data_IF_501783908496
#
_entry.id   IF_501783908496
#
_cell.length_a   1.000
_cell.length_b   1.000
_cell.length_c   1.000
_cell.angle_alpha   90.00
_cell.angle_beta   90.00
_cell.angle_gamma   90.00
#
_symmetry.space_group_name_H-M   'P 1'
#
loop_
_entity.id
_entity.type
_entity.pdbx_description
1 polymer ?
#
# COMPACT_ATOMS: atom_id res chain seq x y z
N UNK A 1 29.18 -4.52 4.70
CA UNK A 1 28.43 -5.37 5.83
C UNK A 1 29.58 -5.30 7.05
N UNK A 2 29.58 -4.78 7.91
CA UNK A 2 30.13 -4.69 9.50
C UNK A 2 29.51 -4.42 10.78
N UNK A 3 29.06 -3.30 10.46
CA UNK A 3 27.99 -2.70 11.70
C UNK A 3 27.56 -3.62 11.92
N UNK A 4 26.34 -4.57 11.29
CA UNK A 4 24.98 -5.43 12.20
C UNK A 4 25.76 -7.26 11.99
N UNK A 5 26.84 -6.89 12.02
CA UNK A 5 27.29 -8.20 11.32
C UNK A 5 26.52 -9.78 10.92
N UNK A 6 25.28 -9.23 10.84
CA UNK A 6 24.19 -10.10 9.84
C UNK A 6 23.42 -10.57 11.04
N UNK A 7 23.07 -9.68 12.30
CA UNK A 7 22.46 -9.72 12.97
C UNK A 7 21.01 -9.10 13.55
N UNK A 8 20.97 -7.60 12.30
CA UNK A 8 19.59 -6.82 12.13
C UNK A 8 20.69 -6.15 13.31
N UNK A 9 19.45 -4.90 13.20
CA UNK A 9 19.34 -3.67 13.97
C UNK A 9 19.65 -3.51 15.32
N UNK A 10 19.27 -4.44 15.87
CA UNK A 10 18.37 -4.85 17.26
C UNK A 10 17.21 -3.92 17.69
N UNK A 11 16.73 -3.31 16.86
CA UNK A 11 15.20 -2.64 17.24
C UNK A 11 16.03 -0.95 17.45
N UNK A 12 17.41 -0.16 17.06
CA UNK A 12 17.68 0.62 16.89
C UNK A 12 17.69 1.19 15.76
N UNK A 13 17.38 2.30 15.00
CA UNK A 13 16.57 2.75 13.87
C UNK A 13 18.46 3.95 13.51
N UNK A 14 19.17 4.30 14.38
CA UNK A 14 20.21 5.03 13.78
C UNK A 14 21.19 4.13 13.15
N UNK A 15 21.64 2.35 14.31
CA UNK A 15 22.07 1.47 13.50
C UNK A 15 21.36 0.84 11.95
N UNK A 16 20.48 1.01 11.55
CA UNK A 16 19.50 0.79 10.45
C UNK A 16 19.58 1.88 9.94
N UNK A 17 19.39 3.16 9.90
CA UNK A 17 20.54 3.84 8.98
C UNK A 17 21.93 3.72 8.55
N UNK A 18 23.13 3.82 9.52
CA UNK A 18 24.35 3.78 9.42
C UNK A 18 24.60 2.13 8.63
N UNK A 19 24.03 0.94 9.07
CA UNK A 19 23.75 0.45 7.94
C UNK A 19 23.79 0.34 6.34
N UNK A 20 22.30 1.53 6.54
CA UNK A 20 22.20 1.70 4.71
C UNK A 20 22.90 2.31 3.86
N UNK A 21 23.57 2.67 4.42
CA UNK A 21 24.64 4.57 4.05
C UNK A 21 25.51 3.95 3.49
N UNK A 22 26.12 2.80 4.54
CA UNK A 22 27.68 1.59 3.92
C UNK A 22 27.41 1.00 3.06
N UNK A 23 25.70 0.49 2.36
CA UNK A 23 25.80 -0.09 1.15
C UNK A 23 24.88 1.05 0.24
N UNK A 24 24.91 2.64 0.43
CA UNK A 24 24.39 3.10 -0.59
C UNK A 24 25.02 3.13 -2.03
N UNK A 25 26.54 2.78 -2.14
CA UNK A 25 26.67 2.48 -3.55
C UNK A 25 26.23 1.45 -4.21
N UNK A 26 25.77 0.19 -3.67
CA UNK A 26 24.91 -0.50 -4.00
C UNK A 26 23.75 -1.08 -4.20
N UNK A 27 22.92 0.10 -2.90
CA UNK A 27 21.45 0.90 -3.56
C UNK A 27 21.33 1.16 -4.72
N UNK A 28 22.84 2.51 -4.85
CA UNK A 28 22.04 3.07 -5.96
C UNK A 28 22.33 2.40 -7.51
N UNK A 29 23.34 1.44 -7.34
CA UNK A 29 23.17 0.83 -8.79
C UNK A 29 21.84 -1.02 -8.91
N UNK A 30 21.29 -0.99 -7.75
CA UNK A 30 19.88 -1.56 -7.75
C UNK A 30 19.13 -0.66 -8.61
N UNK A 31 19.20 0.32 -8.10
CA UNK A 31 18.16 1.55 -8.82
C UNK A 31 18.34 2.06 -9.75
N UNK A 32 19.58 2.24 -10.35
CA UNK A 32 19.87 2.62 -12.03
C UNK A 32 18.84 1.79 -12.90
N UNK A 33 18.26 3.17 -13.03
CA UNK A 33 17.33 2.80 -14.85
C UNK A 33 15.81 2.42 -14.29
N UNK A 34 15.68 2.38 -12.92
CA UNK A 34 14.40 2.21 -12.51
C UNK A 34 13.86 3.75 -12.75
N UNK A 35 12.52 3.97 -13.84
CA UNK A 35 11.55 4.77 -13.53
C UNK A 35 10.99 4.84 -12.41
N UNK A 36 10.58 4.14 -11.46
CA UNK A 36 9.36 4.04 -10.09
C UNK A 36 9.75 2.93 -9.25
N UNK A 37 9.79 3.32 -8.13
CA UNK A 37 10.54 2.35 -7.23
C UNK A 37 9.39 2.50 -5.75
N UNK A 38 9.04 0.93 -5.78
CA UNK A 38 8.13 0.96 -4.54
C UNK A 38 8.83 0.13 -3.37
N UNK A 39 8.58 1.08 -2.44
CA UNK A 39 9.16 0.81 -1.23
C UNK A 39 8.11 0.02 -0.13
N UNK A 40 8.60 -0.70 0.57
CA UNK A 40 7.60 -1.58 1.72
C UNK A 40 8.42 -1.48 3.22
N UNK A 41 7.96 -0.58 4.22
CA UNK A 41 8.59 -0.78 5.18
C UNK A 41 7.91 -0.97 6.40
N UNK A 42 7.99 -2.00 7.24
CA UNK A 42 7.37 -1.67 8.97
C UNK A 42 8.29 -1.01 9.91
N UNK A 43 7.89 -0.01 10.39
CA UNK A 43 7.91 1.13 11.21
C UNK A 43 7.83 0.49 12.55
N UNK A 44 8.48 1.40 13.36
CA UNK A 44 9.02 1.34 14.88
C UNK A 44 10.16 -0.43 15.11
N UNK A 45 10.74 -0.45 13.98
CA UNK A 45 11.96 -1.41 14.48
C UNK A 45 13.20 -0.28 13.92
N UNK A 46 13.92 -1.17 14.25
CA UNK A 46 15.69 -0.70 13.92
C UNK A 46 15.75 -0.59 12.36
N UNK A 47 15.98 -1.40 11.48
CA UNK A 47 16.18 -1.39 9.59
C UNK A 47 15.23 -0.78 9.20
N UNK A 48 13.78 -1.31 9.50
CA UNK A 48 12.93 -0.44 8.40
C UNK A 48 12.79 0.52 8.94
N UNK A 49 12.52 1.48 10.07
CA UNK A 49 12.65 2.90 10.37
C UNK A 49 13.79 3.39 10.23
N UNK A 50 14.83 3.27 9.97
CA UNK A 50 16.39 3.90 9.84
C UNK A 50 16.53 3.59 8.23
N UNK A 51 16.31 2.40 7.57
CA UNK A 51 16.80 2.13 6.52
C UNK A 51 15.66 3.03 5.08
N UNK A 52 14.50 2.92 5.64
CA UNK A 52 12.98 3.33 4.41
C UNK A 52 13.42 5.16 3.92
N UNK A 53 13.61 5.69 4.92
CA UNK A 53 14.31 7.20 5.15
C UNK A 53 15.41 7.09 3.91
N UNK A 54 16.36 6.52 3.82
CA UNK A 54 17.56 6.50 3.10
C UNK A 54 17.31 6.19 1.62
N UNK A 55 17.09 5.26 1.56
CA UNK A 55 17.11 4.41 0.58
C UNK A 55 15.54 5.31 0.06
N UNK A 56 14.90 5.54 0.63
CA UNK A 56 13.69 6.79 -0.49
C UNK A 56 14.58 7.70 -1.07
N UNK A 57 15.62 8.57 0.32
CA UNK A 57 16.40 9.95 -0.60
C UNK A 57 17.00 9.27 -1.17
N UNK A 58 17.92 8.49 -1.69
CA UNK A 58 18.82 7.81 -2.55
C UNK A 58 17.73 7.56 -4.18
N UNK A 59 16.87 6.64 -3.98
CA UNK A 59 15.97 6.86 -4.91
C UNK A 59 15.35 7.97 -5.68
N UNK A 60 14.93 9.12 -5.08
CA UNK A 60 14.65 9.97 -4.89
C UNK A 60 15.65 11.05 -6.00
N UNK A 61 17.03 11.13 -5.21
CA UNK A 61 18.29 11.16 -5.82
C UNK A 61 18.62 10.75 -7.23
N UNK A 62 18.38 9.00 -7.32
CA UNK A 62 18.31 8.78 -8.80
C UNK A 62 17.39 8.73 -9.95
N UNK A 63 16.55 10.14 -9.57
CA UNK A 63 15.36 10.59 -10.76
C UNK A 63 14.23 9.71 -10.46
N UNK A 64 14.14 8.25 -9.36
CA UNK A 64 12.54 7.90 -9.16
C UNK A 64 11.70 8.44 -9.02
N UNK A 65 10.57 7.89 -9.58
CA UNK A 65 8.93 8.33 -8.51
C UNK A 65 9.06 7.81 -7.44
N UNK A 66 9.36 7.48 -6.41
CA UNK A 66 9.04 7.10 -4.92
C UNK A 66 7.60 6.76 -4.12
N UNK A 67 6.96 5.71 -4.27
CA UNK A 67 5.81 5.46 -3.53
C UNK A 67 6.36 4.40 -2.38
N UNK A 68 6.03 4.52 -0.87
CA UNK A 68 6.20 4.06 -0.01
C UNK A 68 5.08 3.39 0.84
N UNK A 69 5.19 2.11 1.02
CA UNK A 69 4.11 1.37 1.43
C UNK A 69 4.73 1.66 3.68
N UNK A 70 4.37 1.36 4.20
CA UNK A 70 4.29 1.66 6.08
C UNK A 70 3.38 0.80 6.72
N UNK A 71 3.65 0.40 7.54
CA UNK A 71 3.12 -0.25 9.17
C UNK A 71 3.31 0.39 9.76
N UNK A 72 2.49 0.38 10.67
CA UNK A 72 2.35 1.37 11.73
C UNK A 72 2.50 0.23 13.31
N UNK A 73 3.21 0.42 13.92
CA UNK A 73 3.34 -0.84 14.97
C UNK A 73 1.47 -0.91 15.76
N UNK A 74 1.47 -2.38 16.76
CA UNK A 74 0.56 -2.36 17.30
C UNK A 74 0.78 -1.63 18.73
N UNK A 75 -0.52 -0.98 18.98
CA UNK A 75 -0.39 -0.67 20.73
C UNK A 75 0.35 -1.56 21.85
N UNK A 76 0.27 -2.46 21.56
CA UNK A 76 0.96 -3.74 22.47
C UNK A 76 2.73 -3.49 22.23
N UNK A 77 2.60 -3.54 21.14
CA UNK A 77 4.36 -3.50 20.64
C UNK A 77 5.08 -1.97 21.79
N UNK A 78 4.46 -1.28 22.18
CA UNK A 78 4.74 -0.32 23.14
C UNK A 78 5.27 0.56 22.57
N UNK A 79 5.27 2.19 23.60
CA UNK A 79 5.64 3.25 23.20
C UNK A 79 6.66 3.68 22.09
N UNK A 80 7.78 3.05 22.96
CA UNK A 80 9.02 3.53 22.13
C UNK A 80 9.14 2.99 20.57
N UNK A 81 8.30 1.92 20.19
CA UNK A 81 8.20 1.12 18.69
C UNK A 81 7.12 2.34 17.97
N UNK A 82 5.93 2.71 18.68
CA UNK A 82 5.22 3.99 17.69
C UNK A 82 6.19 5.41 17.94
N UNK A 83 6.99 5.67 18.62
CA UNK A 83 7.39 7.12 18.88
C UNK A 83 8.34 6.69 17.58
N UNK A 84 9.55 6.15 17.13
CA UNK A 84 10.00 5.38 16.48
C UNK A 84 9.27 5.53 14.73
N UNK A 85 8.26 4.83 14.55
CA UNK A 85 7.74 4.61 13.66
C UNK A 85 7.13 6.25 13.29
N UNK A 86 6.79 7.12 14.46
CA UNK A 86 6.43 8.57 13.94
C UNK A 86 7.29 9.47 13.38
N UNK A 87 8.63 9.38 13.57
CA UNK A 87 9.92 9.51 13.49
C UNK A 87 9.96 9.49 12.28
N UNK A 88 10.26 7.88 11.73
CA UNK A 88 10.33 7.57 10.30
C UNK A 88 9.70 7.62 9.40
N UNK A 89 7.98 7.94 9.71
CA UNK A 89 6.80 8.29 8.71
C UNK A 89 6.97 10.02 8.04
N UNK A 90 7.68 10.58 9.49
CA UNK A 90 7.69 12.26 9.15
C UNK A 90 8.41 12.57 8.35
N UNK A 91 9.52 11.82 8.47
CA UNK A 91 10.97 11.45 7.27
C UNK A 91 10.76 11.41 6.44
N UNK A 92 10.02 10.30 5.74
CA UNK A 92 9.42 9.67 4.62
C UNK A 92 7.89 10.60 3.95
N UNK A 93 7.21 10.84 4.82
CA UNK A 93 6.26 12.14 4.68
C UNK A 93 6.86 13.36 3.69
N UNK A 94 8.24 13.84 3.83
CA UNK A 94 8.84 14.40 3.12
C UNK A 94 9.53 13.86 1.88
N UNK A 95 10.12 13.26 2.16
CA UNK A 95 11.17 12.37 1.13
C UNK A 95 10.44 11.48 -0.15
N UNK A 96 9.29 10.83 0.21
CA UNK A 96 8.31 10.24 -0.53
C UNK A 96 7.64 11.30 -1.57
N UNK A 97 7.49 10.71 -2.72
CA UNK A 97 6.11 11.32 -3.71
C UNK A 97 5.12 10.94 -3.24
N UNK A 98 5.27 9.46 -2.83
CA UNK A 98 3.61 9.36 -2.24
C UNK A 98 3.69 8.09 -1.25
N UNK A 99 2.92 8.64 -0.04
CA UNK A 99 3.31 7.89 1.43
C UNK A 99 1.52 6.93 1.31
N UNK A 100 1.66 5.71 1.52
CA UNK A 100 0.39 4.97 1.91
C UNK A 100 0.61 4.23 3.41
N UNK A 101 0.16 4.62 4.84
CA UNK A 101 0.31 4.11 5.80
C UNK A 101 -0.41 3.32 6.10
N UNK A 102 -0.36 2.22 6.76
CA UNK A 102 -1.19 0.93 7.20
C UNK A 102 -1.03 0.97 8.80
N UNK A 103 -2.03 1.33 9.39
CA UNK A 103 -2.18 1.27 11.05
C UNK A 103 -2.50 -0.08 11.72
N UNK A 104 -1.39 -1.23 12.37
CA UNK A 104 -1.56 -1.86 12.61
C UNK A 104 -3.10 -2.15 13.68
N UNK A 105 -3.06 -1.51 14.11
CA UNK A 105 -3.98 -1.70 15.25
C UNK A 105 -5.57 -1.27 14.79
N UNK A 106 -5.84 -0.36 13.60
CA UNK A 106 -7.02 -0.77 12.98
C UNK A 106 -6.85 -1.88 12.35
N UNK A 107 -6.27 -2.65 11.76
CA UNK A 107 -5.97 -4.01 11.20
C UNK A 107 -6.73 -5.13 12.27
N UNK A 108 -5.89 -4.80 13.71
CA UNK A 108 -5.97 -5.69 14.75
C UNK A 108 -7.66 -5.45 15.44
N UNK A 109 -8.02 -4.33 15.40
CA UNK A 109 -9.43 -3.94 16.03
C UNK A 109 -10.47 -4.79 15.03
N UNK A 110 -10.33 -4.93 13.56
CA UNK A 110 -11.06 -5.15 13.02
C UNK A 110 -10.92 -7.02 12.69
N UNK A 111 -9.67 -7.87 12.62
CA UNK A 111 -9.81 -9.06 13.00
C UNK A 111 -9.95 -9.77 14.22
N UNK A 112 -10.19 -8.83 15.38
CA UNK A 112 -10.57 -9.81 16.57
C UNK A 112 -12.06 -9.15 16.61
N UNK A 113 -12.38 -10.34 16.66
CA UNK A 113 -13.74 -10.95 17.61
C UNK A 113 -13.54 -12.34 17.76
N UNK A 114 -12.89 -13.29 16.85
CA UNK A 114 -12.98 -14.76 17.24
C UNK A 114 -11.42 -15.67 16.52
N UNK A 115 -10.59 -14.86 16.31
CA UNK A 115 -9.18 -15.37 15.65
C UNK A 115 -8.04 -15.20 16.63
N UNK A 116 -7.21 -16.28 16.56
CA UNK A 116 -6.05 -15.88 17.63
C UNK A 116 -4.51 -15.22 16.67
N UNK A 117 -3.78 -14.73 17.25
CA UNK A 117 -2.74 -13.78 17.27
C UNK A 117 -2.20 -13.92 15.91
N UNK A 118 -1.87 -14.77 15.41
CA UNK A 118 -1.13 -14.76 14.24
C UNK A 118 -1.62 -15.11 13.06
N UNK A 119 -3.18 -15.50 13.23
CA UNK A 119 -4.45 -15.43 11.90
C UNK A 119 -4.51 -13.75 11.77
N UNK A 120 -4.60 -12.83 13.18
CA UNK A 120 -4.67 -11.38 12.62
C UNK A 120 -3.52 -10.72 11.66
N UNK A 121 -2.15 -11.17 11.90
CA UNK A 121 -1.03 -10.57 11.72
C UNK A 121 -1.16 -11.58 10.05
N UNK A 122 -1.50 -12.75 9.84
CA UNK A 122 -1.55 -13.23 8.56
C UNK A 122 -2.65 -12.24 7.81
N UNK A 123 -3.71 -12.17 7.98
CA UNK A 123 -4.22 -11.23 7.76
C UNK A 123 -4.54 -9.86 7.07
N UNK A 124 -3.49 -8.91 8.35
CA UNK A 124 -3.40 -7.75 7.85
C UNK A 124 -2.28 -7.78 7.12
N UNK A 125 -1.40 -8.89 6.69
CA UNK A 125 -0.21 -8.82 5.74
C UNK A 125 -0.38 -9.12 4.28
N UNK A 126 -1.87 -10.29 4.50
CA UNK A 126 -2.78 -10.26 3.26
C UNK A 126 -3.24 -9.10 2.50
N UNK A 127 -3.64 -8.18 3.49
CA UNK A 127 -4.81 -7.18 2.89
C UNK A 127 -3.34 -5.74 2.58
N UNK A 128 -2.11 -5.89 3.11
CA UNK A 128 -1.44 -5.01 2.26
C UNK A 128 -0.73 -5.37 1.33
N UNK A 129 -0.60 -6.95 1.22
CA UNK A 129 0.49 -7.29 0.14
C UNK A 129 -1.01 -6.97 -1.11
N UNK A 130 -2.14 -6.95 -0.93
CA UNK A 130 -3.61 -7.12 -1.85
C UNK A 130 -3.52 -5.59 -2.10
N UNK A 131 -3.26 -4.55 -1.09
CA UNK A 131 -3.32 -3.28 -1.77
C UNK A 131 -2.24 -2.65 -2.33
N UNK A 132 -0.94 -3.07 -2.09
CA UNK A 132 0.62 -2.79 -2.59
C UNK A 132 -0.27 -3.06 -4.27
N UNK A 133 -0.51 -4.74 -4.48
CA UNK A 133 -0.52 -5.11 -5.66
C UNK A 133 -1.87 -4.57 -6.56
N UNK A 134 -2.61 -3.84 -6.45
CA UNK A 134 -3.62 -3.37 -6.75
C UNK A 134 -2.83 -1.71 -6.99
N UNK A 135 -2.32 -1.04 -6.17
CA UNK A 135 -1.64 0.02 -6.53
C UNK A 135 -0.51 -0.02 -7.62
N UNK A 136 0.26 -0.83 -7.71
CA UNK A 136 1.28 -1.26 -8.82
C UNK A 136 0.34 -1.74 -9.54
N UNK A 137 -0.79 -2.67 -10.17
CA UNK A 137 -0.95 -3.25 -10.98
C UNK A 137 -1.84 -1.54 -12.43
N UNK A 138 -2.44 -0.70 -11.35
CA UNK A 138 -2.53 1.04 -11.68
C UNK A 138 -1.67 1.50 -12.45
N UNK A 139 -0.34 1.20 -12.09
CA UNK A 139 1.05 1.98 -12.80
C UNK A 139 1.32 1.12 -14.16
N UNK A 140 1.76 -0.21 -13.94
CA UNK A 140 2.42 -1.17 -14.79
C UNK A 140 1.73 -1.22 -15.82
N UNK A 141 0.32 -1.63 -15.79
CA UNK A 141 -0.42 -2.37 -16.86
C UNK A 141 -1.34 -1.47 -16.98
N UNK A 142 -1.12 -1.11 -18.64
CA UNK A 142 -2.34 -0.81 -19.43
C UNK A 142 -3.60 -1.53 -19.57
N UNK A 143 -4.71 -0.95 -19.03
CA UNK A 143 -6.12 -1.64 -19.45
C UNK A 143 -7.22 -0.96 -19.95
N UNK A 144 -8.31 -1.75 -20.05
CA UNK A 144 -9.09 -0.93 -20.97
C UNK A 144 -9.41 0.54 -21.05
N UNK A 145 -9.81 0.98 -19.29
CA UNK A 145 -9.52 2.08 -19.00
C UNK A 145 -8.33 2.42 -17.91
N UNK A 146 -7.68 3.43 -18.42
CA UNK A 146 -6.42 3.47 -17.35
C UNK A 146 -6.50 4.96 -16.66
N UNK A 147 -5.92 4.02 -15.44
CA UNK A 147 -6.16 5.23 -14.69
C UNK A 147 -4.66 6.15 -14.82
N UNK A 148 -4.25 7.38 -14.57
CA UNK A 148 -2.81 7.29 -15.10
C UNK A 148 -1.88 7.29 -13.98
N UNK A 149 -0.29 7.26 -14.10
CA UNK A 149 0.11 7.94 -13.03
C UNK A 149 0.03 9.16 -12.49
N UNK A 150 -0.34 10.09 -13.40
CA UNK A 150 -0.48 11.31 -12.96
C UNK A 150 -1.80 11.48 -11.81
N UNK A 151 -3.00 10.65 -12.18
CA UNK A 151 -4.07 10.58 -11.26
C UNK A 151 -3.43 9.48 -9.98
N UNK A 152 -2.61 8.96 -10.00
CA UNK A 152 -2.14 7.75 -8.56
C UNK A 152 -1.56 9.36 -7.95
N UNK A 153 -0.39 9.84 -8.64
CA UNK A 153 0.44 10.86 -8.39
C UNK A 153 -0.94 11.82 -7.33
N UNK A 154 -1.69 12.44 -7.79
CA UNK A 154 -2.94 13.58 -7.89
C UNK A 154 -3.50 12.99 -6.68
N UNK A 155 -3.75 11.69 -6.50
CA UNK A 155 -4.58 10.97 -5.50
C UNK A 155 -3.31 10.77 -4.13
N UNK A 156 -2.52 10.42 -4.17
CA UNK A 156 -1.37 10.31 -3.09
C UNK A 156 -0.61 11.24 -2.66
N UNK A 157 -0.93 12.51 -3.29
CA UNK A 157 0.16 13.62 -2.87
C UNK A 157 -0.07 14.43 -1.16
N UNK A 158 -0.98 13.60 -0.76
CA UNK A 158 -1.56 14.08 0.61
C UNK A 158 -0.43 13.21 1.28
N UNK A 159 0.77 13.43 1.52
CA UNK A 159 1.80 13.16 2.31
C UNK A 159 1.35 12.47 4.57
N UNK A 160 0.09 12.77 4.21
CA UNK A 160 -0.81 12.42 5.65
C UNK A 160 -1.88 11.38 5.30
N UNK A 161 -1.83 11.02 4.26
CA UNK A 161 -3.09 10.12 3.91
C UNK A 161 -3.27 9.34 4.73
N UNK A 162 -4.20 8.67 5.60
CA UNK A 162 -4.80 7.35 6.27
C UNK A 162 -4.91 6.66 4.68
N UNK A 163 -4.54 5.28 4.48
CA UNK A 163 -5.16 4.68 3.65
C UNK A 163 -6.29 4.12 3.78
N UNK A 164 -7.25 4.14 3.23
CA UNK A 164 -8.27 2.80 3.23
C UNK A 164 -8.62 1.96 2.36
N UNK A 165 -8.57 0.53 2.64
CA UNK A 165 -8.32 -0.45 1.13
C UNK A 165 -9.59 -1.10 1.54
N UNK A 166 -10.00 -1.56 0.73
CA UNK A 166 -11.74 -2.68 0.69
C UNK A 166 -11.15 -3.39 -0.63
N UNK A 167 -11.19 -4.81 -1.18
CA UNK A 167 -11.04 -5.99 -1.89
C UNK A 167 -12.12 -6.84 -2.00
N UNK A 168 -12.97 -7.37 -3.50
CA UNK A 168 -14.47 -7.83 -3.29
C UNK A 168 -14.16 -8.68 -4.87
N UNK A 169 -13.93 -9.50 -4.51
CA UNK A 169 -14.49 -10.88 -5.53
C UNK A 169 -15.89 -11.89 -5.75
N UNK A 170 -16.30 -11.87 -6.91
CA UNK A 170 -17.77 -12.03 -6.99
C UNK A 170 -17.69 -12.93 -8.24
N UNK A 171 -18.44 -13.91 -8.34
CA UNK A 171 -19.18 -14.33 -10.10
C UNK A 171 -20.27 -14.88 -10.22
N UNK A 172 -20.75 -14.85 -11.02
CA UNK A 172 -22.17 -15.24 -11.66
C UNK A 172 -23.09 -13.69 -12.14
N UNK A 173 -23.72 -13.94 -12.14
CA UNK A 173 -25.20 -13.03 -12.47
C UNK A 173 -25.35 -11.56 -12.21
N UNK A 174 -24.66 -11.13 -10.87
CA UNK A 174 -24.69 -10.16 -9.96
C UNK A 174 -23.46 -9.56 -9.27
N UNK A 175 -22.21 -10.16 -10.05
CA UNK A 175 -21.39 -10.45 -9.92
C UNK A 175 -20.48 -8.87 -9.23
N UNK A 176 -20.92 -8.04 -10.55
CA UNK A 176 -20.33 -6.44 -10.28
C UNK A 176 -21.16 -5.84 -8.69
N UNK A 177 -22.49 -6.23 -8.39
CA UNK A 177 -22.75 -6.23 -6.98
C UNK A 177 -22.16 -6.61 -6.07
N UNK A 178 -22.19 -7.70 -5.94
CA UNK A 178 -21.80 -8.26 -5.41
C UNK A 178 -20.01 -8.14 -4.89
N UNK A 179 -19.10 -7.91 -5.82
CA UNK A 179 -17.98 -7.49 -5.96
C UNK A 179 -17.88 -6.55 -4.65
N UNK A 180 -18.49 -5.61 -5.44
CA UNK A 180 -18.55 -4.07 -4.34
C UNK A 180 -19.04 -4.57 -3.09
N UNK A 181 -20.24 -5.32 -2.76
CA UNK A 181 -21.04 -5.53 -1.15
C UNK A 181 -19.72 -6.33 -0.73
N UNK A 182 -18.41 -7.16 -1.11
CA UNK A 182 -17.51 -7.96 -0.44
C UNK A 182 -16.52 -6.75 -0.23
N UNK A 183 -16.33 -5.48 -0.67
CA UNK A 183 -15.11 -4.80 -0.90
C UNK A 183 -15.69 -4.10 0.15
N UNK A 184 -17.15 -3.85 0.43
CA UNK A 184 -17.35 -2.92 1.46
C UNK A 184 -17.46 -3.57 2.36
N UNK A 185 -17.48 -4.20 2.87
CA UNK A 185 -17.77 -5.18 3.87
C UNK A 185 -16.05 -5.43 4.13
N UNK A 186 -14.98 -4.94 3.66
CA UNK A 186 -13.69 -5.35 4.00
C UNK A 186 -13.95 -3.81 5.18
N UNK A 187 -12.88 -4.61 6.64
CA UNK A 187 -12.93 -4.21 7.69
C UNK A 187 -12.40 -2.33 7.80
N UNK A 188 -11.46 -2.55 6.71
CA UNK A 188 -10.96 -1.19 7.03
C UNK A 188 -11.77 -0.43 6.33
N UNK A 189 -12.37 -0.64 5.37
CA UNK A 189 -13.92 0.48 4.87
C UNK A 189 -15.15 0.93 5.91
N UNK A 190 -14.92 0.04 7.45
CA UNK A 190 -16.35 0.45 7.86
C UNK A 190 -18.09 0.08 6.89
N UNK A 191 -17.65 -1.03 6.32
CA UNK A 191 -19.70 -1.17 5.52
C UNK A 191 -19.30 0.59 4.77
N UNK A 192 -18.36 1.05 4.26
CA UNK A 192 -18.01 1.97 3.40
C UNK A 192 -18.45 3.46 4.09
N UNK A 193 -18.57 3.69 5.56
CA UNK A 193 -19.21 4.68 6.52
C UNK A 193 -17.81 5.78 6.26
N UNK A 194 -16.54 4.87 6.61
CA UNK A 194 -15.05 5.83 6.56
C UNK A 194 -14.79 6.54 4.73
N UNK A 195 -15.51 5.82 4.13
CA UNK A 195 -15.42 6.24 2.43
C UNK A 195 -16.15 8.07 2.63
N UNK A 196 -16.67 8.63 3.29
CA UNK A 196 -17.33 9.90 3.50
C UNK A 196 -16.65 10.57 3.77
N UNK A 197 -15.51 10.57 4.31
CA UNK A 197 -14.78 11.45 4.37
C UNK A 197 -13.00 10.92 3.93
N UNK A 198 -13.31 10.02 2.73
CA UNK A 198 -12.12 9.91 1.75
C UNK A 198 -12.18 11.36 0.64
N UNK A 199 -10.70 11.80 0.89
CA UNK A 199 -10.33 13.28 -0.40
C UNK A 199 -10.41 12.63 -1.64
N UNK A 200 -9.53 11.59 -1.65
CA UNK A 200 -9.99 10.86 -2.98
C UNK A 200 -10.26 9.46 -2.83
N UNK A 201 -10.84 8.75 -4.42
CA UNK A 201 -10.96 6.76 -4.25
C UNK A 201 -10.73 7.16 -5.33
N UNK A 202 -9.96 6.16 -5.40
CA UNK A 202 -8.98 4.94 -6.64
C UNK A 202 -9.78 3.42 -6.58
N UNK A 203 -10.30 3.28 -7.55
CA UNK A 203 -11.02 2.41 -7.95
C UNK A 203 -10.54 1.16 -9.04
N UNK A 204 -9.79 -0.07 -8.97
CA UNK A 204 -9.51 -0.71 -10.01
C UNK A 204 -10.43 -1.81 -10.09
N UNK A 205 -10.88 -1.99 -11.27
CA UNK A 205 -11.96 -3.32 -11.99
C UNK A 205 -10.77 -4.31 -12.50
N UNK A 206 -11.09 -5.46 -12.16
CA UNK A 206 -10.67 -6.30 -13.23
C UNK A 206 -11.81 -7.66 -12.94
N UNK A 207 -11.67 -8.11 -14.70
CA UNK A 207 -12.77 -9.07 -15.42
C UNK A 207 -12.26 -9.52 -16.29
N UNK A 208 -12.83 -11.00 -16.53
CA UNK A 208 -12.52 -11.39 -17.58
C UNK A 208 -12.82 -11.18 -19.07
N UNK A 209 -13.25 -11.51 -20.17
CA UNK A 209 -13.85 -10.87 -21.52
C UNK A 209 -14.93 -10.53 -21.41
N UNK A 210 -15.79 -11.12 -21.27
CA UNK A 210 -16.96 -11.24 -20.22
C UNK A 210 -17.70 -10.42 -19.61
N UNK A 211 -16.95 -9.47 -19.22
CA UNK A 211 -16.86 -8.02 -18.38
C UNK A 211 -17.76 -6.94 -19.48
N UNK A 212 -18.73 -6.20 -18.75
CA UNK A 212 -19.34 -5.69 -19.68
C UNK A 212 -19.38 -4.24 -19.12
N UNK A 213 -20.13 -3.35 -19.72
CA UNK A 213 -19.93 -1.74 -19.46
C UNK A 213 -21.13 -1.46 -18.36
N UNK A 214 -22.18 -1.90 -18.51
CA UNK A 214 -23.25 -2.16 -18.09
C UNK A 214 -23.40 -2.57 -16.22
N UNK A 215 -22.62 -3.63 -16.01
CA UNK A 215 -21.68 -4.34 -14.77
C UNK A 215 -20.65 -3.07 -13.85
N UNK A 216 -20.03 -2.32 -15.28
CA UNK A 216 -18.94 -1.44 -14.23
C UNK A 216 -19.80 0.05 -14.22
N UNK A 217 -20.74 0.53 -14.82
CA UNK A 217 -21.67 1.46 -14.02
C UNK A 217 -22.33 1.11 -13.57
N UNK A 218 -23.10 0.09 -13.17
CA UNK A 218 -23.69 -0.53 -12.31
C UNK A 218 -22.77 -0.45 -11.02
N UNK A 219 -21.92 -1.04 -10.93
CA UNK A 219 -20.62 -0.98 -9.78
C UNK A 219 -20.46 0.51 -9.16
N UNK A 220 -19.72 1.68 -10.56
CA UNK A 220 -19.59 2.97 -10.12
C UNK A 220 -20.80 3.58 -9.23
N UNK A 221 -22.14 3.74 -9.86
CA UNK A 221 -23.41 4.09 -9.47
C UNK A 221 -23.32 3.64 -8.08
N UNK A 222 -23.24 2.83 -7.86
CA UNK A 222 -23.73 2.42 -6.35
C UNK A 222 -22.17 2.44 -5.32
N UNK A 223 -20.98 2.59 -5.79
CA UNK A 223 -19.77 3.29 -5.27
C UNK A 223 -20.43 4.81 -4.79
N UNK A 224 -20.45 5.51 -5.76
CA UNK A 224 -21.21 6.68 -5.42
C UNK A 224 -22.06 7.80 -4.26
N UNK A 225 -22.87 6.83 -3.89
CA UNK A 225 -23.35 6.29 -2.82
C UNK A 225 -22.96 6.39 -1.83
N UNK A 226 -21.54 5.84 -1.05
CA UNK A 226 -20.54 5.86 0.05
C UNK A 226 -19.60 7.18 0.29
N UNK A 227 -19.40 7.68 -1.39
CA UNK A 227 -18.53 8.72 -1.35
C UNK A 227 -19.13 9.90 -2.10
N UNK A 228 -18.33 11.47 -1.42
CA UNK A 228 -18.79 12.61 -1.60
C UNK A 228 -18.52 12.87 -3.22
N UNK A 229 -19.17 13.98 -3.82
CA UNK A 229 -19.28 13.80 -5.00
C UNK A 229 -17.58 15.02 -5.06
N UNK A 230 -16.99 14.18 -5.01
CA UNK A 230 -14.76 14.38 -5.51
C UNK A 230 -14.12 13.39 -5.93
N UNK A 231 -12.89 14.25 -6.18
CA UNK A 231 -12.43 13.04 -7.23
C UNK A 231 -12.00 11.41 -7.15
N UNK A 232 -13.05 10.76 -7.91
CA UNK A 232 -13.44 9.56 -8.10
C UNK A 232 -12.33 9.25 -9.36
N UNK A 233 -10.98 8.41 -9.20
CA UNK A 233 -10.58 7.71 -10.99
C UNK A 233 -10.73 6.24 -10.65
N UNK A 234 -10.92 5.99 -11.53
CA UNK A 234 -11.62 4.37 -11.77
C UNK A 234 -10.74 3.61 -13.19
N UNK A 235 -10.38 2.70 -13.47
CA UNK A 235 -9.77 1.73 -14.02
C UNK A 235 -10.20 0.53 -14.30
N UNK A 236 -10.31 -0.05 -15.09
CA UNK A 236 -10.37 -1.47 -15.95
C UNK A 236 -9.43 -2.01 -16.22
N UNK A 237 -9.14 -3.41 -15.88
CA UNK A 237 -8.22 -4.13 -16.38
C UNK A 237 -8.74 -5.31 -16.52
N UNK A 238 -8.19 -6.23 -18.15
CA UNK A 238 -9.11 -7.67 -18.46
C UNK A 238 -8.51 -8.95 -17.50
N UNK A 239 -8.35 -9.56 -17.25
CA UNK A 239 -8.24 -10.67 -16.15
C UNK A 239 -7.44 -11.76 -16.82
N UNK A 240 -5.94 -11.26 -16.80
CA UNK A 240 -4.86 -11.82 -17.71
C UNK A 240 -4.60 -13.26 -16.74
N UNK A 241 -4.58 -14.73 -16.68
CA UNK A 241 -4.10 -15.45 -15.68
C UNK A 241 -2.75 -15.85 -16.08
N UNK A 242 -1.63 -15.02 -16.59
CA UNK A 242 -0.53 -15.10 -16.89
C UNK A 242 0.03 -13.63 -15.84
N UNK A 243 0.84 -13.65 -15.25
CA UNK A 243 2.63 -13.45 -15.17
C UNK A 243 2.96 -13.70 -13.90
N UNK A 244 4.19 -14.10 -13.55
CA UNK A 244 5.00 -14.86 -12.14
C UNK A 244 6.05 -13.04 -11.71
N UNK A 245 5.56 -13.32 -10.54
CA UNK A 245 6.54 -12.01 -10.01
C UNK A 245 7.37 -12.83 -9.15
N UNK A 246 8.94 -13.25 -9.52
CA UNK A 246 9.46 -13.59 -9.17
C UNK A 246 10.53 -12.82 -8.03
N UNK A 247 10.20 -13.14 -6.29
CA UNK A 247 10.91 -12.27 -5.83
C UNK A 247 12.47 -13.26 -4.97
N UNK A 248 13.77 -13.22 -5.82
CA UNK A 248 14.76 -13.41 -5.42
C UNK A 248 14.90 -12.97 -4.01
N UNK A 249 14.71 -13.45 -3.03
CA UNK A 249 15.23 -13.12 -1.89
C UNK A 249 16.53 -13.65 -1.36
N UNK A 250 17.57 -12.77 -1.68
CA UNK A 250 18.52 -13.45 -0.55
C UNK A 250 18.82 -13.06 0.87
#
# INVERSE_FOLDING_TARGET
>A
MNLTKGLGAGGDPELGRQATLEAEAQIREALRGSKIVFLCSGLGGGTGSGAAPIVTRIAREEGCFVVVFTTMPFAFEGKRRRDQAEAALNELAVLSNALVTFDNNRMGELVVAKQGVHEAFAAADQMIYESIKAVIRLVVRPGLINVGLDDLMSALRTNRSRCLFGSGIAEGADRAACALRNALSSPLLDQGALLKDAQTVLVHLSGGENLTLFEIELLMQSLQKFVPEKHTSFSVQPWIQRWEIHFRLL
#
